data_IF_623573171765
#
_entry.id   IF_623573171765
#
_cell.length_a   1.000
_cell.length_b   1.000
_cell.length_c   1.000
_cell.angle_alpha   90.00
_cell.angle_beta   90.00
_cell.angle_gamma   90.00
#
_symmetry.space_group_name_H-M   'P 1'
#
loop_
_entity.id
_entity.type
_entity.pdbx_description
1 polymer ?
#
# COMPACT_ATOMS: atom_id res chain seq x y z
N UNK A 1 9.83 -41.97 13.63
CA UNK A 1 10.98 -40.57 13.04
C UNK A 1 9.90 -39.23 13.23
N UNK A 2 10.50 -38.15 13.84
CA UNK A 2 10.14 -37.10 14.53
C UNK A 2 9.44 -36.02 13.33
N UNK A 3 8.08 -35.48 13.44
CA UNK A 3 7.16 -34.55 12.53
C UNK A 3 8.08 -33.60 12.40
N UNK A 4 8.89 -33.32 11.08
CA UNK A 4 9.05 -32.01 10.73
C UNK A 4 8.34 -30.78 11.11
N UNK A 5 8.60 -30.40 12.17
CA UNK A 5 8.30 -28.83 12.50
C UNK A 5 8.30 -27.29 11.70
N UNK A 6 7.47 -27.23 10.33
CA UNK A 6 7.56 -26.55 9.75
C UNK A 6 7.04 -25.23 10.06
N UNK A 7 8.24 -23.95 10.34
CA UNK A 7 7.16 -23.20 10.69
C UNK A 7 7.05 -22.24 9.41
N UNK A 8 5.57 -21.55 9.60
CA UNK A 8 5.11 -20.55 8.29
C UNK A 8 6.64 -19.38 8.27
N UNK A 9 7.00 -18.72 8.67
CA UNK A 9 7.88 -17.51 8.76
C UNK A 9 9.25 -18.07 10.13
N UNK A 10 10.25 -17.68 9.11
CA UNK A 10 11.52 -17.60 9.90
C UNK A 10 12.34 -15.87 9.98
N UNK A 11 12.23 -15.95 11.17
CA UNK A 11 13.02 -14.43 11.65
C UNK A 11 13.96 -14.27 10.94
N UNK A 12 13.89 -12.68 10.79
CA UNK A 12 15.01 -11.83 9.63
C UNK A 12 16.36 -12.48 9.75
N UNK A 13 17.18 -12.37 10.90
CA UNK A 13 18.34 -12.77 10.91
C UNK A 13 18.55 -14.13 10.58
N UNK A 14 17.60 -15.22 10.49
CA UNK A 14 17.42 -16.70 10.20
C UNK A 14 17.23 -16.55 8.71
N UNK A 15 16.47 -15.83 7.97
CA UNK A 15 16.23 -15.86 6.68
C UNK A 15 17.45 -15.15 6.56
N UNK A 16 18.24 -13.61 6.57
CA UNK A 16 19.33 -13.42 5.90
C UNK A 16 20.25 -14.69 5.92
N UNK A 17 20.70 -15.20 7.34
CA UNK A 17 21.53 -16.43 7.31
C UNK A 17 21.25 -17.79 6.57
N UNK A 18 20.42 -17.74 5.88
CA UNK A 18 19.76 -19.13 5.43
C UNK A 18 19.76 -20.12 6.16
N UNK A 19 19.68 -20.20 8.18
CA UNK A 19 19.75 -21.29 8.70
C UNK A 19 18.60 -21.58 9.15
N UNK A 20 17.97 -22.63 9.58
CA UNK A 20 16.74 -23.31 10.06
C UNK A 20 16.56 -22.81 11.63
N UNK A 21 15.35 -21.84 11.40
CA UNK A 21 15.00 -20.93 12.36
C UNK A 21 13.60 -21.87 12.75
N UNK A 22 14.09 -21.89 14.24
CA UNK A 22 12.87 -22.80 15.14
C UNK A 22 11.53 -22.30 15.71
N UNK A 23 11.74 -21.11 14.81
CA UNK A 23 10.01 -19.93 14.98
C UNK A 23 9.72 -19.66 16.95
N UNK A 24 10.50 -19.88 17.47
CA UNK A 24 10.21 -19.22 19.04
C UNK A 24 9.93 -17.73 19.24
N UNK A 25 9.41 -17.54 19.89
CA UNK A 25 9.17 -15.82 19.56
C UNK A 25 8.98 -15.58 21.58
N UNK A 26 9.82 -14.42 21.95
CA UNK A 26 10.13 -13.27 21.43
C UNK A 26 11.36 -13.64 20.49
N UNK A 27 12.38 -14.78 20.76
CA UNK A 27 13.54 -14.59 20.02
C UNK A 27 13.60 -16.19 19.65
N UNK A 28 14.19 -15.89 18.67
CA UNK A 28 14.36 -17.55 18.16
C UNK A 28 15.93 -18.15 18.77
N UNK A 29 15.71 -19.94 19.06
CA UNK A 29 16.93 -20.50 19.94
C UNK A 29 18.44 -20.11 19.24
N UNK A 30 18.10 -20.20 17.73
CA UNK A 30 19.32 -19.91 17.06
C UNK A 30 19.69 -18.37 17.14
N UNK A 31 18.95 -17.20 17.29
CA UNK A 31 19.37 -15.66 17.53
C UNK A 31 19.94 -15.67 19.34
N UNK A 32 18.92 -16.13 20.02
CA UNK A 32 19.78 -16.51 21.73
C UNK A 32 21.34 -17.19 21.76
N UNK A 33 21.54 -18.35 20.84
CA UNK A 33 22.49 -18.64 21.07
C UNK A 33 23.84 -18.13 20.58
N UNK A 34 23.19 -17.16 19.07
CA UNK A 34 23.95 -15.91 18.77
C UNK A 34 24.52 -14.72 19.25
N UNK A 35 23.61 -14.51 20.46
CA UNK A 35 23.29 -12.55 20.63
C UNK A 35 23.13 -12.17 19.97
N UNK A 36 22.14 -12.22 19.09
CA UNK A 36 21.83 -11.66 17.24
C UNK A 36 20.53 -10.95 17.58
N UNK A 37 20.52 -9.77 17.04
CA UNK A 37 18.91 -8.86 17.52
C UNK A 37 17.91 -9.78 16.50
N UNK A 38 17.13 -10.44 17.00
CA UNK A 38 15.74 -11.43 16.58
C UNK A 38 14.82 -10.25 16.42
N UNK A 39 14.91 -9.46 14.94
CA UNK A 39 13.57 -9.04 14.31
C UNK A 39 13.12 -10.31 13.79
N UNK A 40 11.90 -9.82 13.73
CA UNK A 40 10.50 -10.38 13.03
C UNK A 40 9.63 -8.73 12.10
N UNK A 41 9.83 -8.93 10.82
CA UNK A 41 9.27 -7.76 10.32
C UNK A 41 7.70 -7.62 10.79
N UNK A 42 7.17 -6.69 10.60
CA UNK A 42 5.66 -6.36 10.92
C UNK A 42 4.80 -6.81 9.62
N UNK A 43 5.72 -6.18 8.45
CA UNK A 43 5.49 -6.94 6.98
C UNK A 43 6.35 -7.98 6.54
N UNK A 44 6.76 -9.01 6.62
CA UNK A 44 7.97 -9.36 5.81
C UNK A 44 7.48 -10.27 4.72
N UNK A 45 5.74 -10.54 4.43
CA UNK A 45 5.14 -10.62 3.61
C UNK A 45 4.12 -10.23 2.24
N UNK A 46 4.48 -8.59 2.39
CA UNK A 46 4.35 -8.40 1.08
C UNK A 46 5.83 -8.13 0.46
N UNK A 47 5.43 -9.41 -0.09
CA UNK A 47 6.51 -9.69 -1.49
C UNK A 47 6.73 -8.68 -2.64
N UNK A 48 7.84 -8.50 -2.86
CA UNK A 48 8.13 -7.70 -3.76
C UNK A 48 6.71 -7.08 -4.66
N UNK A 49 6.79 -8.44 -5.27
CA UNK A 49 5.37 -8.15 -6.11
C UNK A 49 4.20 -7.52 -5.11
N UNK A 50 3.69 -7.43 -4.20
CA UNK A 50 2.43 -7.26 -3.63
C UNK A 50 2.55 -5.51 -3.07
N UNK A 51 4.17 -5.35 -3.10
CA UNK A 51 4.18 -3.99 -2.78
C UNK A 51 3.84 -3.26 -4.51
N UNK A 52 4.78 -3.92 -5.35
CA UNK A 52 4.56 -3.03 -6.72
C UNK A 52 3.06 -3.65 -7.15
N UNK A 53 1.89 -4.97 -6.76
CA UNK A 53 0.76 -4.55 -6.95
C UNK A 53 0.21 -3.42 -6.51
N UNK A 54 0.41 -2.83 -5.33
CA UNK A 54 -0.27 -1.83 -4.47
C UNK A 54 0.06 -0.47 -5.06
N UNK A 55 1.42 -0.07 -5.35
CA UNK A 55 1.74 1.33 -6.11
C UNK A 55 1.67 0.66 -7.56
N UNK A 56 1.35 -0.29 -8.36
CA UNK A 56 0.34 -0.09 -9.59
C UNK A 56 -1.14 0.10 -9.50
N UNK A 57 -1.52 -0.21 -8.64
CA UNK A 57 -3.35 -0.11 -8.19
C UNK A 57 -3.73 1.40 -7.98
N UNK A 58 -2.13 1.58 -6.89
CA UNK A 58 -2.67 3.66 -7.00
C UNK A 58 -2.08 3.95 -7.60
N UNK A 59 -1.38 4.04 -8.77
CA UNK A 59 -0.80 4.71 -10.08
C UNK A 59 -2.22 4.39 -11.12
N UNK A 60 -2.78 3.19 -11.27
CA UNK A 60 -4.13 2.98 -12.03
C UNK A 60 -4.93 3.92 -11.29
N UNK A 61 -5.24 4.03 -10.26
CA UNK A 61 -6.66 5.19 -9.29
C UNK A 61 -6.42 6.59 -10.21
N UNK A 62 -4.80 6.82 -10.11
CA UNK A 62 -4.68 8.55 -9.60
C UNK A 62 -4.77 8.63 -11.45
N UNK A 63 -4.61 7.69 -12.25
CA UNK A 63 -4.31 8.20 -13.54
C UNK A 63 -6.05 8.50 -14.18
N UNK A 64 -6.89 7.30 -13.86
CA UNK A 64 -8.43 7.24 -13.92
C UNK A 64 -8.83 8.74 -13.26
N UNK A 65 -8.73 8.88 -12.26
CA UNK A 65 -9.06 10.41 -11.83
C UNK A 65 -8.71 11.26 -12.33
N UNK A 66 -7.18 11.69 -12.50
CA UNK A 66 -6.82 12.56 -13.90
C UNK A 66 -7.70 12.61 -14.96
N UNK A 67 -8.28 11.04 -15.55
CA UNK A 67 -8.92 11.03 -16.77
C UNK A 67 -10.58 11.72 -16.51
N UNK A 68 -10.83 11.20 -15.53
CA UNK A 68 -12.46 11.23 -15.23
C UNK A 68 -12.37 13.03 -14.67
N UNK A 69 -11.81 13.91 -14.31
CA UNK A 69 -11.39 15.27 -14.25
C UNK A 69 -11.53 15.94 -15.25
N UNK A 70 -10.39 15.61 -16.42
CA UNK A 70 -10.62 16.06 -17.78
C UNK A 70 -11.47 15.95 -18.52
N UNK A 71 -12.17 15.22 -18.44
CA UNK A 71 -13.87 14.49 -19.15
C UNK A 71 -14.67 15.41 -18.67
N UNK A 72 -14.96 15.83 -17.11
CA UNK A 72 -15.72 16.69 -16.44
C UNK A 72 -15.80 17.75 -17.25
N UNK A 73 -14.31 18.17 -17.23
CA UNK A 73 -14.13 19.75 -17.55
C UNK A 73 -14.74 20.05 -18.70
N UNK A 74 -14.34 18.93 -19.87
CA UNK A 74 -14.82 19.16 -21.25
C UNK A 74 -16.02 18.86 -21.14
N UNK A 75 -17.19 17.85 -20.77
CA UNK A 75 -18.24 17.66 -21.13
C UNK A 75 -19.21 18.43 -20.20
N UNK A 76 -19.18 18.91 -18.69
CA UNK A 76 -19.95 20.07 -18.65
C UNK A 76 -20.29 20.93 -19.04
N UNK A 77 -21.34 22.32 -18.52
CA UNK A 77 -21.25 23.34 -18.41
C UNK A 77 -20.26 24.17 -17.65
N UNK A 78 -20.28 25.36 -18.93
CA UNK A 78 -19.30 26.49 -18.72
C UNK A 78 -19.35 26.87 -17.16
N UNK A 79 -20.65 27.05 -16.19
CA UNK A 79 -20.20 26.86 -15.02
C UNK A 79 -20.12 26.06 -14.25
N UNK A 80 -20.69 24.78 -14.45
CA UNK A 80 -19.69 23.57 -13.40
C UNK A 80 -18.61 23.29 -13.59
N UNK A 81 -17.83 23.56 -14.76
CA UNK A 81 -16.78 23.37 -15.19
C UNK A 81 -15.58 24.40 -14.71
N UNK A 82 -16.32 26.05 -14.59
CA UNK A 82 -15.30 26.92 -13.63
C UNK A 82 -14.96 26.42 -12.28
N UNK A 83 -16.55 25.60 -11.65
CA UNK A 83 -16.92 25.16 -10.11
C UNK A 83 -15.92 24.24 -9.59
N UNK A 84 -16.05 23.12 -10.53
CA UNK A 84 -14.86 22.26 -10.95
C UNK A 84 -13.44 23.23 -10.42
N UNK A 85 -13.27 23.49 -11.27
CA UNK A 85 -11.31 24.51 -11.38
C UNK A 85 -11.07 25.06 -10.13
N UNK A 86 -12.35 25.92 -9.94
CA UNK A 86 -11.94 26.63 -8.59
C UNK A 86 -11.77 25.58 -7.31
N UNK A 87 -12.27 24.56 -7.24
CA UNK A 87 -12.66 23.59 -6.31
C UNK A 87 -10.78 22.80 -6.18
N UNK A 88 -10.64 22.19 -7.70
CA UNK A 88 -9.27 22.15 -7.72
C UNK A 88 -8.40 22.85 -7.80
N UNK A 89 -8.15 23.93 -7.17
CA UNK A 89 -7.12 25.24 -7.15
C UNK A 89 -7.10 25.07 -5.66
N UNK A 90 -8.38 25.04 -5.10
CA UNK A 90 -8.15 24.90 -3.59
C UNK A 90 -7.60 23.82 -2.87
N UNK A 91 -8.27 22.74 -3.00
CA UNK A 91 -7.79 21.38 -2.45
C UNK A 91 -6.18 21.14 -3.02
N UNK A 92 -6.05 21.38 -4.27
CA UNK A 92 -5.04 20.44 -5.07
C UNK A 92 -4.72 19.03 -5.04
N UNK A 93 -6.22 18.68 -5.17
CA UNK A 93 -6.02 16.97 -4.79
C UNK A 93 -7.13 16.66 -5.51
N UNK A 94 -6.64 15.54 -6.48
CA UNK A 94 -7.70 15.00 -7.46
C UNK A 94 -8.73 14.23 -7.00
N UNK A 95 -8.88 13.32 -6.18
CA UNK A 95 -9.66 12.74 -5.46
C UNK A 95 -10.75 13.56 -4.87
N UNK A 96 -10.09 14.32 -3.77
CA UNK A 96 -11.14 14.76 -3.32
C UNK A 96 -12.01 15.70 -4.10
N UNK A 97 -11.77 16.45 -5.04
CA UNK A 97 -12.50 17.18 -6.11
C UNK A 97 -13.24 16.15 -6.81
N UNK A 98 -13.22 15.20 -7.54
CA UNK A 98 -13.78 14.38 -7.89
C UNK A 98 -15.13 13.57 -6.50
N UNK A 99 -14.82 13.12 -5.32
CA UNK A 99 -15.68 13.01 -4.17
C UNK A 99 -16.25 14.60 -4.14
N UNK A 100 -16.34 15.45 -4.03
CA UNK A 100 -17.30 16.62 -3.97
C UNK A 100 -18.05 16.75 -5.10
N UNK A 101 -18.08 16.14 -6.48
CA UNK A 101 -18.59 16.76 -7.69
C UNK A 101 -19.31 15.13 -8.02
N UNK A 102 -18.75 13.93 -7.08
CA UNK A 102 -19.86 12.63 -7.18
C UNK A 102 -20.90 13.01 -6.15
N UNK A 103 -20.98 13.90 -4.88
CA UNK A 103 -21.22 13.92 -3.52
C UNK A 103 -22.73 14.71 -4.11
N UNK A 104 -22.63 15.57 -5.72
CA UNK A 104 -23.39 15.97 -5.43
C UNK A 104 -23.96 17.79 -5.48
N UNK A 105 -22.60 18.30 -4.88
CA UNK A 105 -22.48 19.38 -3.96
C UNK A 105 -22.67 20.51 -5.24
N UNK A 106 -22.35 20.23 -6.55
CA UNK A 106 -22.37 21.25 -7.78
C UNK A 106 -23.76 21.74 -7.58
N UNK A 107 -24.14 22.79 -7.02
CA UNK A 107 -25.31 23.85 -6.98
C UNK A 107 -25.39 24.79 -8.83
#
# INVERSE_FOLDING_TARGET
KAKRHQIAVACNACRRRKTKCDGHRPVCTVCVSKNSECTWSADPDATPMVAIKRKYQNLELESRDSHDLISMLMNRSRQEAISILDHMRRTRDASSTLAFIKDGDLL
#
